data_IF_471070771483
#
_entry.id   IF_471070771483
#
_cell.length_a   1.000
_cell.length_b   1.000
_cell.length_c   1.000
_cell.angle_alpha   90.00
_cell.angle_beta   90.00
_cell.angle_gamma   90.00
#
_symmetry.space_group_name_H-M   'P 1'
#
loop_
_entity.id
_entity.type
_entity.pdbx_description
1 polymer ?
#
# COMPACT_ATOMS: atom_id res chain seq x y z
N UNK A 1 -18.86 -9.70 -12.09
CA UNK A 1 -18.18 -8.59 -12.76
C UNK A 1 -17.14 -9.10 -13.32
N UNK A 2 -16.56 -8.80 -14.35
CA UNK A 2 -15.47 -8.99 -14.79
C UNK A 2 -14.12 -8.65 -13.81
N UNK A 3 -13.13 -9.56 -13.33
CA UNK A 3 -12.60 -9.18 -12.71
C UNK A 3 -11.45 -7.99 -12.95
N UNK A 4 -11.38 -7.03 -12.05
CA UNK A 4 -10.70 -5.62 -13.06
C UNK A 4 -9.26 -6.22 -12.59
N UNK A 5 -8.50 -6.03 -13.72
CA UNK A 5 -6.94 -6.15 -13.91
C UNK A 5 -6.59 -5.81 -12.88
N UNK A 6 -6.75 -4.44 -12.45
CA UNK A 6 -6.30 -3.84 -11.83
C UNK A 6 -6.54 -3.69 -10.08
N UNK A 7 -6.09 -4.42 -9.06
CA UNK A 7 -6.68 -4.11 -7.97
C UNK A 7 -6.69 -2.65 -6.97
N UNK A 8 -7.64 -1.74 -6.79
CA UNK A 8 -7.79 -0.43 -6.47
C UNK A 8 -7.92 -0.74 -5.09
N UNK A 9 -8.71 -1.89 -4.24
CA UNK A 9 -8.42 -1.53 -2.85
C UNK A 9 -7.02 -1.68 -2.58
N UNK A 10 -6.44 -2.84 -2.86
CA UNK A 10 -4.88 -3.26 -2.65
C UNK A 10 -3.90 -2.07 -3.14
N UNK A 11 -4.60 -0.60 -4.14
CA UNK A 11 -3.74 0.38 -4.17
C UNK A 11 -4.39 1.20 -3.03
N UNK A 12 -5.07 1.32 -3.07
CA UNK A 12 -5.89 2.23 -1.95
C UNK A 12 -5.12 2.39 -0.68
N UNK A 13 -5.06 1.23 -0.36
CA UNK A 13 -4.74 0.21 0.95
C UNK A 13 -3.17 0.85 1.09
N UNK A 14 -2.24 0.70 -0.01
CA UNK A 14 -1.05 0.97 -0.16
C UNK A 14 -0.80 2.42 0.23
N UNK A 15 -1.57 3.20 -0.80
CA UNK A 15 -1.91 4.49 -0.87
C UNK A 15 -1.73 5.19 0.15
N UNK A 16 -2.88 4.87 1.23
CA UNK A 16 -2.41 5.25 2.80
C UNK A 16 -2.15 4.78 3.86
N UNK A 17 -1.38 3.82 3.29
CA UNK A 17 0.06 3.80 4.13
C UNK A 17 1.02 4.44 4.00
N UNK A 18 1.48 5.26 2.50
CA UNK A 18 2.49 6.15 2.62
C UNK A 18 1.99 7.17 3.28
N UNK A 19 0.70 7.76 2.82
CA UNK A 19 -0.23 8.96 3.41
C UNK A 19 0.12 8.98 5.06
N UNK A 20 0.34 7.74 5.81
CA UNK A 20 0.32 7.70 7.22
C UNK A 20 1.73 7.57 7.55
N UNK A 21 2.35 6.73 6.85
CA UNK A 21 3.71 7.04 7.05
C UNK A 21 4.52 8.38 7.36
N UNK A 22 3.96 9.70 6.28
CA UNK A 22 4.75 10.98 5.86
C UNK A 22 3.63 11.84 7.05
N UNK A 23 2.66 10.94 7.82
CA UNK A 23 1.87 12.34 8.42
C UNK A 23 0.79 13.28 7.63
N UNK A 24 0.69 12.68 6.68
CA UNK A 24 0.27 13.56 5.92
C UNK A 24 -1.31 13.31 5.76
N UNK A 25 -2.37 14.29 5.66
CA UNK A 25 -3.95 14.11 5.76
C UNK A 25 -3.92 14.20 3.98
N UNK A 26 -5.78 13.59 3.46
CA UNK A 26 -5.66 13.41 2.28
C UNK A 26 -5.40 14.77 1.49
N UNK A 27 -5.99 15.74 2.50
CA UNK A 27 -6.10 17.02 1.38
C UNK A 27 -4.63 17.46 1.47
N UNK A 28 -3.77 16.87 1.55
CA UNK A 28 -2.08 17.31 1.56
C UNK A 28 -1.85 16.40 0.21
N UNK A 29 -2.13 15.42 0.30
CA UNK A 29 -2.18 14.48 -0.27
C UNK A 29 -2.46 14.86 -1.92
N UNK A 30 -4.13 15.63 -2.03
CA UNK A 30 -4.17 15.90 -3.44
C UNK A 30 -3.78 17.32 -3.38
N UNK A 31 -3.05 18.25 -3.12
CA UNK A 31 -2.29 19.32 -3.24
C UNK A 31 -1.05 18.86 -4.09
N UNK A 32 -0.52 17.91 -3.28
CA UNK A 32 1.09 17.37 -3.33
C UNK A 32 1.42 16.52 -4.87
N UNK A 33 0.13 15.59 -4.37
CA UNK A 33 -0.24 15.15 -6.12
C UNK A 33 -0.48 15.71 -7.02
N UNK A 34 -1.14 17.29 -7.30
CA UNK A 34 -1.78 17.70 -8.18
C UNK A 34 -3.04 17.15 -8.49
N UNK A 35 -3.48 16.78 -7.72
CA UNK A 35 -5.50 16.27 -7.65
C UNK A 35 -6.32 16.82 -7.45
N UNK A 36 -7.58 16.40 -7.40
CA UNK A 36 -8.41 17.10 -7.02
C UNK A 36 -8.68 16.04 -5.82
N UNK A 37 -9.50 16.73 -4.41
CA UNK A 37 -9.44 15.85 -3.13
C UNK A 37 -10.86 15.06 -3.56
N UNK A 38 -11.63 15.90 -4.27
CA UNK A 38 -12.95 14.74 -4.88
C UNK A 38 -12.63 13.45 -5.67
N UNK A 39 -11.35 13.43 -6.08
CA UNK A 39 -11.05 12.02 -6.90
C UNK A 39 -10.46 11.40 -5.72
N UNK A 40 -9.70 11.91 -4.85
CA UNK A 40 -9.21 10.63 -3.90
C UNK A 40 -10.42 10.32 -3.09
N UNK A 41 -11.12 10.89 -2.70
CA UNK A 41 -13.11 10.64 -1.78
C UNK A 41 -13.43 9.58 -2.53
N UNK A 42 -13.36 9.16 -4.33
CA UNK A 42 -14.51 8.81 -5.10
C UNK A 42 -13.34 7.47 -5.23
N UNK A 43 -12.19 7.52 -4.99
CA UNK A 43 -11.42 6.12 -5.14
C UNK A 43 -11.33 5.49 -3.81
N UNK A 44 -11.42 6.30 -2.46
CA UNK A 44 -11.52 5.40 -1.30
C UNK A 44 -12.97 4.91 -1.10
N UNK A 45 -13.86 5.36 -2.14
CA UNK A 45 -15.41 4.63 -2.13
C UNK A 45 -15.40 3.82 -3.35
N UNK A 46 -14.13 3.30 -4.21
CA UNK A 46 -13.88 2.32 -4.77
C UNK A 46 -14.17 2.77 -6.40
N UNK A 47 -14.37 4.06 -6.30
CA UNK A 47 -13.67 4.39 -8.03
C UNK A 47 -12.61 4.37 -8.49
N UNK A 48 -13.20 4.08 -10.24
CA UNK A 48 -11.48 4.18 -10.80
C UNK A 48 -11.18 4.96 -10.98
N UNK A 49 -9.64 5.18 -10.33
CA UNK A 49 -8.73 6.75 -10.59
C UNK A 49 -8.58 6.53 -12.29
N UNK A 50 -8.59 8.41 -12.79
CA UNK A 50 -8.46 8.41 -14.29
C UNK A 50 -7.21 8.11 -14.27
N UNK A 51 -6.48 7.72 -15.61
CA UNK A 51 -5.05 7.30 -15.55
C UNK A 51 -4.32 8.87 -15.13
N UNK A 52 -4.68 10.26 -15.24
CA UNK A 52 -3.74 11.13 -14.81
C UNK A 52 -3.83 11.13 -13.37
N UNK A 53 -4.53 10.62 -13.08
CA UNK A 53 -4.61 11.14 -10.96
C UNK A 53 -3.46 9.31 -10.78
N UNK A 54 -4.22 8.01 -11.51
CA UNK A 54 -3.50 7.28 -10.71
C UNK A 54 -1.69 7.52 -11.18
N UNK A 55 -1.39 8.12 -12.36
CA UNK A 55 -0.15 8.64 -12.52
C UNK A 55 0.26 9.57 -11.70
N UNK A 56 -0.34 10.12 -11.20
CA UNK A 56 0.18 11.67 -10.24
C UNK A 56 0.27 10.69 -9.00
N UNK A 57 -0.61 9.90 -8.66
CA UNK A 57 -0.61 9.06 -7.40
C UNK A 57 0.23 8.26 -7.25
N UNK A 58 0.93 7.63 -8.10
CA UNK A 58 1.68 6.80 -8.38
C UNK A 58 2.78 7.48 -7.77
N UNK A 59 3.32 8.27 -8.39
CA UNK A 59 4.63 8.83 -8.54
C UNK A 59 4.91 10.02 -7.15
N UNK A 60 4.02 10.12 -6.47
CA UNK A 60 3.47 10.93 -5.25
C UNK A 60 3.87 9.97 -4.32
N UNK A 61 3.33 8.55 -4.37
CA UNK A 61 4.05 7.92 -3.51
C UNK A 61 4.91 6.82 -3.52
N UNK A 62 5.49 6.51 -4.92
CA UNK A 62 6.85 6.29 -5.20
C UNK A 62 6.11 4.50 -4.91
N UNK A 63 4.96 4.28 -5.67
CA UNK A 63 4.29 3.20 -5.90
C UNK A 63 4.13 2.68 -6.73
N UNK A 64 4.13 1.37 -7.41
CA UNK A 64 4.01 0.83 -9.20
C UNK A 64 2.51 0.16 -9.16
N UNK A 65 2.56 0.47 -10.31
CA UNK A 65 0.93 -0.34 -11.03
C UNK A 65 1.09 -1.73 -11.32
N UNK A 66 2.24 -1.97 -11.62
CA UNK A 66 2.51 -3.31 -11.83
C UNK A 66 1.99 -4.24 -10.55
N UNK A 67 2.33 -3.82 -9.55
CA UNK A 67 2.33 -4.36 -7.81
C UNK A 67 0.61 -4.44 -7.76
N UNK A 68 -0.30 -3.27 -8.21
CA UNK A 68 -1.32 -4.03 -8.29
C UNK A 68 -2.07 -4.36 -9.22
N UNK A 69 -1.57 -5.33 -10.64
CA UNK A 69 -2.31 -5.69 -11.87
C UNK A 69 -2.20 -7.35 -11.51
N UNK A 70 -3.40 -7.99 -11.28
CA UNK A 70 -3.98 -9.18 -11.21
C UNK A 70 -3.30 -10.06 -12.48
N UNK A 71 -2.09 -11.09 -11.93
CA UNK A 71 -1.58 -11.77 -12.76
C UNK A 71 -0.08 -11.73 -13.30
N UNK A 72 0.30 -10.51 -12.78
CA UNK A 72 1.46 -10.43 -13.04
C UNK A 72 2.72 -10.78 -12.05
N UNK A 73 2.19 -12.16 -11.37
CA UNK A 73 3.35 -12.74 -10.50
C UNK A 73 4.26 -13.73 -11.54
N UNK A 74 4.97 -13.22 -12.18
CA UNK A 74 5.91 -14.60 -12.61
C UNK A 74 7.26 -14.36 -11.88
N UNK A 75 7.59 -13.69 -10.99
CA UNK A 75 8.53 -13.43 -10.52
C UNK A 75 8.40 -14.06 -8.44
N UNK A 76 9.30 -15.02 -8.67
CA UNK A 76 9.23 -15.82 -7.45
C UNK A 76 9.82 -14.67 -6.26
N UNK A 77 8.79 -14.07 -5.84
CA UNK A 77 9.07 -13.41 -4.58
C UNK A 77 8.94 -14.52 -3.18
N UNK A 78 9.80 -13.73 -2.07
CA UNK A 78 9.59 -14.11 -0.93
C UNK A 78 8.16 -14.25 -0.75
N UNK A 79 7.57 -15.07 0.59
CA UNK A 79 6.35 -15.08 0.98
C UNK A 79 6.13 -13.60 1.81
N UNK A 80 5.13 -13.01 1.33
CA UNK A 80 4.58 -11.94 1.75
C UNK A 80 5.00 -11.80 3.27
N UNK A 81 4.51 -12.45 3.97
CA UNK A 81 4.93 -12.49 5.84
C UNK A 81 6.62 -12.77 6.10
N UNK A 82 7.36 -12.95 5.10
CA UNK A 82 8.91 -13.00 4.98
C UNK A 82 9.05 -11.86 4.67
N UNK A 83 8.99 -11.02 3.71
CA UNK A 83 9.06 -9.76 3.26
C UNK A 83 8.35 -8.49 4.73
N UNK A 84 7.55 -9.27 5.47
CA UNK A 84 7.25 -7.82 6.42
C UNK A 84 7.91 -7.89 7.36
N UNK A 85 8.07 -9.38 7.78
CA UNK A 85 9.51 -9.01 8.67
C UNK A 85 10.71 -8.58 8.33
N UNK A 86 11.39 -8.92 7.63
CA UNK A 86 12.59 -8.22 6.72
C UNK A 86 12.14 -6.71 7.46
N UNK A 87 11.52 -6.35 6.56
CA UNK A 87 10.82 -4.83 6.75
C UNK A 87 10.98 -4.05 8.40
N UNK A 88 10.06 -4.97 8.82
CA UNK A 88 10.36 -4.82 10.41
C UNK A 88 11.62 -4.46 10.83
N UNK A 89 12.10 -5.35 10.90
CA UNK A 89 13.61 -5.52 11.06
C UNK A 89 14.44 -4.27 10.43
N UNK A 90 14.63 -4.11 9.17
CA UNK A 90 15.69 -3.22 8.55
C UNK A 90 15.14 -1.76 9.00
N UNK A 91 13.53 -1.59 9.29
CA UNK A 91 13.37 0.18 9.71
C UNK A 91 14.27 0.56 10.86
N UNK A 92 14.63 1.86 10.85
CA UNK A 92 15.51 2.65 11.73
C UNK A 92 14.84 3.06 12.67
N UNK A 93 13.38 3.25 12.09
CA UNK A 93 12.78 4.26 13.18
C UNK A 93 12.36 3.41 14.22
N UNK A 94 12.80 1.70 14.21
CA UNK A 94 12.17 1.06 15.16
C UNK A 94 13.58 0.16 16.14
N UNK A 95 13.26 0.48 17.53
CA UNK A 95 14.26 -0.32 18.29
C UNK A 95 14.53 -1.83 17.73
N UNK A 96 15.85 -2.47 17.81
CA UNK A 96 15.58 -4.24 17.63
C UNK A 96 14.51 -4.53 18.93
N UNK A 97 14.31 -4.21 19.88
CA UNK A 97 13.57 -4.79 20.98
C UNK A 97 12.15 -4.60 20.42
N UNK A 98 11.62 -3.27 19.69
CA UNK A 98 10.26 -3.04 19.22
C UNK A 98 10.07 -3.82 17.80
N UNK A 99 11.26 -3.97 16.84
CA UNK A 99 10.72 -4.56 15.83
C UNK A 99 10.55 -6.18 15.76
N UNK A 100 10.77 -6.35 16.76
CA UNK A 100 10.89 -7.96 17.16
C UNK A 100 9.66 -7.91 17.38
N UNK A 101 9.05 -7.20 18.77
CA UNK A 101 7.51 -7.30 19.60
C UNK A 101 7.16 -7.01 18.19
N UNK A 102 6.79 -6.10 17.50
CA UNK A 102 5.93 -5.94 15.84
C UNK A 102 6.00 -7.30 15.33
N UNK A 103 7.36 -7.54 14.89
CA UNK A 103 7.24 -9.21 13.92
C UNK A 103 6.58 -10.39 14.82
N UNK A 104 6.62 -10.20 16.14
CA UNK A 104 6.15 -11.46 16.73
C UNK A 104 4.24 -11.36 16.66
N UNK A 105 4.17 -9.82 16.61
CA UNK A 105 2.96 -9.42 16.77
C UNK A 105 2.47 -9.58 15.49
N UNK A 106 2.73 -9.82 14.84
CA UNK A 106 2.15 -9.46 13.12
C UNK A 106 2.56 -11.52 12.32
N UNK A 107 3.39 -12.09 12.98
CA UNK A 107 3.61 -13.37 12.61
C UNK A 107 2.72 -14.19 13.51
N UNK A 108 1.92 -13.87 14.66
CA UNK A 108 0.97 -14.54 15.61
C UNK A 108 -0.34 -14.47 15.00
N UNK A 109 -0.59 -13.04 14.83
CA UNK A 109 -1.96 -12.76 14.14
C UNK A 109 -2.19 -13.59 12.71
N UNK A 110 -1.27 -13.34 11.50
CA UNK A 110 -1.46 -13.91 10.49
C UNK A 110 -1.37 -15.20 10.70
N UNK A 111 -0.24 -16.34 11.44
CA UNK A 111 -0.71 -17.44 11.80
C UNK A 111 -2.02 -18.18 12.19
N UNK A 112 -2.69 -16.83 12.84
CA UNK A 112 -4.04 -17.33 13.19
C UNK A 112 -5.28 -17.56 12.28
N UNK A 113 -4.91 -16.52 11.35
CA UNK A 113 -5.64 -15.66 10.22
C UNK A 113 -5.42 -16.34 8.84
N UNK A 114 -4.38 -16.54 9.17
CA UNK A 114 -4.39 -17.84 7.40
C UNK A 114 -5.34 -18.93 7.26
N UNK A 115 -6.08 -19.19 6.18
CA UNK A 115 -6.89 -20.06 5.80
C UNK A 115 -6.43 -20.78 4.56
#
# INVERSE_FOLDING_TARGET
MPDDLFDTDAFYAALNAARLSQQKTWKDVAEEAGVNASTLSRIGQGAKPDVNGLAALLQWSSLKAEDFIRGTSGKKRAEPIAQITALLRADSKLSKANAKLMEEIVLSTYNQLKD
#
